data_IF_824984030051
#
_entry.id   IF_824984030051
#
_cell.length_a   1.000
_cell.length_b   1.000
_cell.length_c   1.000
_cell.angle_alpha   90.00
_cell.angle_beta   90.00
_cell.angle_gamma   90.00
#
_symmetry.space_group_name_H-M   'P 1'
#
loop_
_entity.id
_entity.type
_entity.pdbx_description
1 polymer ?
#
# COMPACT_ATOMS: atom_id res chain seq x y z
N UNK A 1 -12.42 18.33 1.38
CA UNK A 1 -11.04 17.28 0.93
C UNK A 1 -9.84 18.16 1.66
N UNK A 2 -9.04 17.57 2.62
CA UNK A 2 -7.93 18.88 2.79
C UNK A 2 -6.61 18.03 1.94
N UNK A 3 -6.34 18.95 0.82
CA UNK A 3 -4.93 18.48 0.26
C UNK A 3 -3.93 18.30 0.65
N UNK A 4 -4.05 19.06 1.74
CA UNK A 4 -2.73 18.80 2.86
C UNK A 4 -2.24 17.50 3.28
N UNK A 5 -3.32 16.51 3.95
CA UNK A 5 -3.37 15.52 4.72
C UNK A 5 -3.36 14.41 3.43
N UNK A 6 -3.87 14.66 2.15
CA UNK A 6 -3.74 13.90 0.95
C UNK A 6 -2.23 13.77 0.66
N UNK A 7 -1.37 14.75 0.29
CA UNK A 7 -0.19 14.96 0.25
C UNK A 7 1.04 14.11 1.26
N UNK A 8 0.32 14.23 2.70
CA UNK A 8 1.03 13.77 3.41
C UNK A 8 1.27 12.21 3.74
N UNK A 9 -0.31 11.45 3.11
CA UNK A 9 -0.13 9.90 3.34
C UNK A 9 0.52 9.49 1.66
N UNK A 10 -0.38 10.56 0.35
CA UNK A 10 0.64 10.14 -0.53
C UNK A 10 2.42 9.91 -0.65
N UNK A 11 2.88 11.07 -0.03
CA UNK A 11 4.35 11.16 0.17
C UNK A 11 5.08 10.05 1.30
N UNK A 12 4.04 10.02 2.30
CA UNK A 12 4.55 8.68 3.31
C UNK A 12 4.50 7.51 2.93
N UNK A 13 3.56 6.83 1.20
CA UNK A 13 3.53 5.62 0.78
C UNK A 13 4.69 5.67 0.41
N UNK A 14 5.16 6.39 -0.84
CA UNK A 14 6.31 6.49 -1.38
C UNK A 14 7.69 6.36 -0.31
N UNK A 15 7.80 7.19 0.38
CA UNK A 15 8.81 7.24 1.57
C UNK A 15 8.75 5.62 1.78
N UNK A 16 7.66 4.75 2.74
CA UNK A 16 7.56 4.03 3.01
C UNK A 16 8.28 2.45 1.93
N UNK A 17 8.20 2.73 0.55
CA UNK A 17 8.82 1.92 -0.61
C UNK A 17 10.08 2.03 -0.51
N UNK A 18 10.42 3.04 -0.19
CA UNK A 18 11.87 3.85 -0.53
C UNK A 18 13.07 3.15 0.59
N UNK A 19 12.39 3.37 1.59
CA UNK A 19 13.06 3.05 3.23
C UNK A 19 12.98 1.01 2.87
N UNK A 20 12.03 0.88 2.96
CA UNK A 20 11.73 -0.58 3.09
C UNK A 20 12.48 -1.40 1.68
N UNK A 21 13.01 -0.23 0.84
CA UNK A 21 14.11 -1.06 -0.55
C UNK A 21 13.13 -2.09 -1.30
N UNK A 22 11.42 -1.71 -1.19
CA UNK A 22 10.67 -2.60 -2.30
C UNK A 22 10.51 -2.29 -3.44
N UNK A 23 10.98 -3.22 -4.43
CA UNK A 23 11.37 -3.32 -6.17
C UNK A 23 10.66 -4.49 -6.78
N UNK A 24 9.23 -4.95 -5.94
CA UNK A 24 8.32 -5.58 -6.95
C UNK A 24 7.14 -5.80 -6.16
N UNK A 25 6.13 -6.23 -7.60
CA UNK A 25 5.12 -6.26 -7.07
C UNK A 25 4.17 -7.84 -6.75
N UNK A 26 3.73 -8.59 -6.25
CA UNK A 26 3.09 -7.54 -4.86
C UNK A 26 4.23 -7.11 -3.86
N UNK A 27 3.39 -6.01 -2.84
CA UNK A 27 4.22 -5.94 -2.08
C UNK A 27 4.08 -6.86 -0.59
N UNK A 28 5.07 -6.80 0.04
CA UNK A 28 4.70 -7.80 0.96
C UNK A 28 4.47 -7.17 2.76
N UNK A 29 3.18 -7.01 2.94
CA UNK A 29 3.11 -5.94 3.92
C UNK A 29 3.67 -6.45 5.54
N UNK A 30 4.26 -7.72 5.62
CA UNK A 30 4.70 -7.81 6.96
C UNK A 30 5.85 -7.37 7.06
N UNK A 31 6.76 -7.95 6.20
CA UNK A 31 7.98 -7.58 5.71
C UNK A 31 8.25 -6.19 5.91
N UNK A 32 7.23 -5.00 5.51
CA UNK A 32 7.15 -3.66 5.54
C UNK A 32 6.93 -3.01 7.11
N UNK A 33 6.23 -3.84 7.36
CA UNK A 33 5.36 -3.78 9.54
C UNK A 33 6.76 -4.11 9.67
N UNK A 34 7.92 -5.37 9.57
CA UNK A 34 9.19 -6.23 10.49
C UNK A 34 10.11 -4.91 10.11
N UNK A 35 9.99 -4.12 9.13
CA UNK A 35 10.84 -2.62 8.30
C UNK A 35 10.74 -1.68 9.91
N UNK A 36 9.69 -1.23 10.32
CA UNK A 36 9.02 -0.87 11.38
C UNK A 36 9.37 -1.57 12.92
N UNK A 37 9.81 -2.38 13.12
CA UNK A 37 9.65 -3.59 13.81
C UNK A 37 8.27 -3.74 14.79
N UNK A 38 7.78 -3.53 13.75
CA UNK A 38 5.97 -3.74 14.08
C UNK A 38 5.62 -5.31 13.68
N UNK A 39 5.58 -6.23 14.84
CA UNK A 39 4.95 -7.87 14.54
C UNK A 39 3.53 -7.72 14.32
N UNK A 40 3.17 -8.76 13.35
CA UNK A 40 1.76 -9.27 12.74
C UNK A 40 1.47 -10.38 13.15
N UNK A 41 0.66 -10.56 14.12
CA UNK A 41 -0.53 -11.79 14.46
C UNK A 41 -1.62 -11.54 14.40
N UNK A 42 -2.21 -12.90 14.31
CA UNK A 42 -3.23 -13.15 13.35
C UNK A 42 -3.85 -13.61 15.04
N UNK A 43 -5.48 -12.73 15.79
CA UNK A 43 -5.90 -13.48 17.01
C UNK A 43 -7.53 -13.19 16.09
N UNK A 44 -8.33 -13.53 16.90
CA UNK A 44 -9.54 -13.69 16.63
C UNK A 44 -10.22 -12.95 18.41
N UNK A 45 -9.41 -13.35 19.22
CA UNK A 45 -9.81 -12.72 20.66
C UNK A 45 -9.68 -11.41 20.97
N UNK A 46 -8.37 -11.08 20.12
CA UNK A 46 -8.00 -9.51 20.52
C UNK A 46 -8.65 -8.25 20.38
N UNK A 47 -9.45 -8.65 18.99
CA UNK A 47 -10.08 -8.29 17.95
C UNK A 47 -11.80 -8.09 18.44
N UNK A 48 -12.56 -6.63 18.16
CA UNK A 48 -14.00 -6.66 18.27
C UNK A 48 -14.67 -7.17 17.24
N UNK A 49 -16.18 -7.55 17.71
CA UNK A 49 -17.10 -7.71 16.74
C UNK A 49 -17.04 -6.73 15.08
N UNK A 50 -17.32 -7.22 14.20
CA UNK A 50 -16.84 -6.29 12.99
C UNK A 50 -15.56 -5.70 12.60
N UNK A 51 -14.60 -5.64 13.48
CA UNK A 51 -13.34 -5.51 13.57
C UNK A 51 -12.26 -5.92 12.88
N UNK A 52 -11.67 -5.88 11.43
CA UNK A 52 -10.51 -6.78 10.74
C UNK A 52 -9.06 -6.67 10.83
N UNK A 53 -8.81 -5.94 11.68
CA UNK A 53 -7.36 -5.80 13.12
C UNK A 53 -7.47 -4.54 13.43
N UNK A 54 -6.08 -4.25 13.97
CA UNK A 54 -6.04 -2.89 15.18
C UNK A 54 -4.70 -2.91 15.85
N UNK A 55 -3.73 -1.66 15.58
CA UNK A 55 -2.66 -1.68 16.20
C UNK A 55 -2.86 -1.61 18.23
N UNK A 56 -2.18 -2.72 18.49
CA UNK A 56 -2.05 -2.75 19.89
C UNK A 56 -0.65 -2.32 20.53
N UNK A 57 -0.11 -1.57 21.32
CA UNK A 57 0.92 -0.82 22.07
C UNK A 57 0.93 -1.57 23.48
N UNK A 58 1.95 -2.14 24.03
CA UNK A 58 2.04 -3.15 24.53
C UNK A 58 2.97 -2.12 26.10
N UNK A 59 2.46 -2.40 26.99
CA UNK A 59 3.04 -1.82 28.13
C UNK A 59 4.68 -1.55 28.35
N UNK A 60 5.33 -2.68 27.94
CA UNK A 60 6.69 -2.64 27.24
C UNK A 60 7.25 -1.70 26.01
N UNK A 61 5.88 -1.18 25.55
CA UNK A 61 6.54 -0.01 24.66
C UNK A 61 6.77 -0.86 22.92
N UNK A 62 6.37 -2.28 23.15
CA UNK A 62 6.12 -3.11 21.49
C UNK A 62 4.49 -2.72 20.90
N UNK A 63 5.22 -2.28 20.06
CA UNK A 63 3.58 -2.34 18.96
C UNK A 63 3.65 -3.59 17.92
N UNK A 64 2.35 -3.78 17.77
CA UNK A 64 1.93 -4.93 17.41
C UNK A 64 0.59 -4.78 16.18
N UNK A 65 0.65 -5.28 14.89
CA UNK A 65 -0.69 -5.14 14.39
C UNK A 65 -1.25 -6.52 14.46
N UNK A 66 -2.48 -6.75 15.21
CA UNK A 66 -3.71 -7.89 14.97
C UNK A 66 -4.41 -7.28 13.99
N UNK A 67 -4.58 -8.99 13.37
CA UNK A 67 -5.26 -9.16 12.15
C UNK A 67 -6.70 -10.25 12.56
N UNK A 68 -7.73 -10.02 11.44
CA UNK A 68 -8.42 -11.23 12.02
C UNK A 68 -8.11 -12.39 11.04
N UNK A 69 -7.87 -13.74 11.58
CA UNK A 69 -7.56 -14.98 10.91
C UNK A 69 -8.83 -14.99 10.40
N UNK A 70 -9.80 -14.80 10.24
CA UNK A 70 -10.81 -15.92 9.37
C UNK A 70 -11.28 -14.32 7.73
N UNK A 71 -10.35 -13.39 7.97
CA UNK A 71 -10.10 -12.46 6.90
C UNK A 71 -9.79 -13.43 5.44
N UNK A 72 -10.30 -12.79 4.31
CA UNK A 72 -9.41 -13.13 3.09
C UNK A 72 -8.04 -12.55 3.01
N UNK A 73 -6.68 -13.69 2.42
CA UNK A 73 -5.49 -12.65 2.34
C UNK A 73 -5.29 -11.24 2.13
N UNK A 74 -6.29 -10.76 0.59
CA UNK A 74 -6.22 -9.54 0.68
C UNK A 74 -6.78 -8.71 1.38
N UNK A 75 -7.63 -9.04 2.22
CA UNK A 75 -7.95 -8.13 3.13
C UNK A 75 -6.90 -7.63 4.46
N UNK A 76 -6.35 -8.79 4.82
CA UNK A 76 -4.89 -8.97 5.65
C UNK A 76 -4.14 -7.99 5.33
N UNK A 77 -3.72 -8.34 4.05
CA UNK A 77 -2.70 -7.53 3.36
C UNK A 77 -3.03 -5.63 3.20
N UNK A 78 -4.73 -5.40 2.98
CA UNK A 78 -5.02 -3.87 3.42
C UNK A 78 -4.74 -3.71 4.79
N UNK A 79 -5.35 -4.48 5.75
CA UNK A 79 -5.25 -4.20 7.61
C UNK A 79 -3.86 -4.17 8.06
N UNK A 80 -3.08 -4.72 7.30
CA UNK A 80 -2.04 -4.46 7.94
C UNK A 80 -1.18 -3.50 7.62
N UNK A 81 -1.42 -2.60 6.53
CA UNK A 81 -0.71 -1.31 6.19
C UNK A 81 -1.51 -0.36 6.10
N UNK A 82 -3.34 -0.45 6.40
CA UNK A 82 -3.79 0.66 7.16
C UNK A 82 -3.06 0.75 8.51
N UNK A 83 -3.14 -0.59 9.44
CA UNK A 83 -3.18 -0.20 10.73
C UNK A 83 -1.83 0.12 10.41
N UNK A 84 -0.65 0.52 9.86
CA UNK A 84 0.75 0.70 9.61
C UNK A 84 0.66 2.42 9.50
N UNK A 85 -0.31 3.06 9.03
CA UNK A 85 -0.96 4.27 8.55
C UNK A 85 -1.02 4.64 9.38
N UNK A 86 -1.86 4.46 10.51
CA UNK A 86 -2.20 4.97 11.96
C UNK A 86 -1.32 4.69 12.29
N UNK A 87 -0.30 4.09 12.38
CA UNK A 87 0.87 3.96 13.35
C UNK A 87 1.92 5.67 13.00
N UNK A 88 2.01 5.80 11.31
CA UNK A 88 2.98 6.46 10.75
C UNK A 88 2.48 8.14 10.73
N UNK A 89 1.29 7.86 11.00
CA UNK A 89 0.62 9.23 9.87
C UNK A 89 -0.89 9.78 11.31
N UNK A 90 -1.18 9.14 12.63
CA UNK A 90 -2.01 9.14 13.32
C UNK A 90 -3.42 8.76 12.95
N UNK A 91 -4.34 9.38 13.75
CA UNK A 91 -5.72 8.72 14.07
C UNK A 91 -6.29 8.67 12.92
N UNK A 92 -6.67 9.63 11.28
CA UNK A 92 -7.05 9.55 10.30
C UNK A 92 -7.20 8.64 9.48
N UNK A 93 -8.22 8.35 9.50
CA UNK A 93 -8.78 7.17 8.99
C UNK A 93 -8.16 7.61 6.71
N UNK A 94 -8.81 8.72 6.93
CA UNK A 94 -8.52 8.88 5.53
C UNK A 94 -6.99 8.73 5.18
N UNK A 95 -6.43 9.20 6.07
CA UNK A 95 -4.96 8.89 5.99
C UNK A 95 -4.19 7.74 5.56
N UNK A 96 -4.67 6.91 6.32
CA UNK A 96 -4.20 5.81 6.45
C UNK A 96 -4.37 4.13 5.24
N UNK A 97 -6.00 5.11 4.96
CA UNK A 97 -6.34 4.16 3.75
C UNK A 97 -5.72 4.64 2.45
N UNK A 98 -5.51 5.96 2.64
CA UNK A 98 -4.66 6.86 1.49
C UNK A 98 -3.01 6.00 1.20
N UNK A 99 -2.70 5.86 2.42
CA UNK A 99 -0.73 5.47 2.66
C UNK A 99 -1.36 3.49 2.25
N UNK A 100 -2.35 3.14 2.64
CA UNK A 100 -2.08 1.61 2.41
C UNK A 100 -2.39 1.55 0.95
N UNK A 101 -3.40 1.85 0.09
CA UNK A 101 -3.53 2.25 -1.21
C UNK A 101 -2.24 2.52 -1.99
N UNK A 102 -1.34 3.58 -1.44
CA UNK A 102 -0.32 3.99 -2.03
C UNK A 102 0.89 2.95 -1.98
N UNK A 103 1.06 2.29 -0.94
CA UNK A 103 1.95 1.51 -0.84
C UNK A 103 1.68 0.05 -1.20
N UNK A 104 0.32 -0.39 -1.99
CA UNK A 104 -0.26 -1.32 -2.45
C UNK A 104 -0.07 -1.66 -3.38
N UNK A 105 -0.68 -0.68 -4.12
CA UNK A 105 -0.70 -0.10 -5.67
C UNK A 105 0.19 1.07 -6.31
N UNK A 106 1.19 1.20 -5.87
CA UNK A 106 2.27 2.48 -6.69
C UNK A 106 1.78 2.96 -8.03
N UNK A 107 0.92 3.98 -7.90
CA UNK A 107 0.80 4.60 -9.44
C UNK A 107 1.98 4.90 -10.44
N UNK A 108 2.81 5.08 -10.04
CA UNK A 108 4.01 5.41 -11.00
C UNK A 108 4.79 3.66 -11.76
N UNK A 109 4.34 3.43 -10.82
CA UNK A 109 4.71 1.46 -11.03
C UNK A 109 3.72 1.21 -11.74
N UNK A 110 2.73 0.92 -11.38
CA UNK A 110 1.29 0.20 -12.24
C UNK A 110 1.59 1.18 -13.95
N UNK A 111 2.03 2.32 -14.08
CA UNK A 111 1.83 3.18 -14.89
C UNK A 111 3.30 2.51 -15.95
N UNK A 112 4.45 2.73 -15.12
CA UNK A 112 6.15 1.74 -16.36
C UNK A 112 5.20 0.45 -16.32
N UNK A 113 4.33 -0.32 -15.89
CA UNK A 113 4.54 -1.58 -16.32
C UNK A 113 2.79 -1.94 -17.62
N UNK A 114 2.19 -0.78 -17.43
CA UNK A 114 1.50 -0.46 -18.43
C UNK A 114 0.12 -1.40 -18.11
N UNK A 115 -0.07 -1.55 -16.43
CA UNK A 115 -1.35 -2.18 -15.93
C UNK A 115 -2.47 -1.10 -15.37
N UNK A 116 -3.35 -0.64 -16.43
CA UNK A 116 -4.65 0.27 -16.36
C UNK A 116 -5.59 -0.48 -15.76
N UNK A 117 -5.93 -1.69 -15.85
CA UNK A 117 -7.58 -2.48 -15.85
C UNK A 117 -7.66 -2.74 -14.62
N UNK A 118 -8.72 -2.94 -14.14
CA UNK A 118 -8.98 -3.67 -12.69
C UNK A 118 -8.34 -4.97 -12.05
N UNK A 119 -8.44 -5.43 -13.86
CA UNK A 119 -7.86 -7.13 -13.81
C UNK A 119 -6.39 -7.43 -13.69
N UNK A 120 -5.67 -6.48 -14.25
CA UNK A 120 -3.88 -6.57 -14.26
C UNK A 120 -3.82 -5.39 -13.03
N UNK A 121 -4.11 -4.79 -12.17
CA UNK A 121 -4.02 -4.19 -11.19
C UNK A 121 -4.29 -5.13 -9.96
N UNK A 122 -5.64 -6.01 -9.65
CA UNK A 122 -5.90 -6.90 -8.70
C UNK A 122 -5.00 -7.81 -9.04
N UNK A 123 -4.37 -8.61 -10.36
CA UNK A 123 -3.67 -9.61 -10.40
C UNK A 123 -2.18 -8.79 -9.93
N UNK A 124 -1.44 -8.29 -10.45
CA UNK A 124 -0.56 -7.75 -9.94
C UNK A 124 -0.08 -7.14 -8.95
N UNK A 125 -0.96 -6.82 -7.91
CA UNK A 125 -1.16 -6.34 -6.58
C UNK A 125 -1.62 -7.25 -5.55
N UNK A 126 -1.87 -8.13 -6.04
CA UNK A 126 -2.77 -9.04 -5.18
C UNK A 126 -3.82 -8.14 -4.58
N UNK A 127 -4.75 -7.36 -4.61
CA UNK A 127 -5.82 -6.99 -4.06
C UNK A 127 -7.22 -6.81 -4.78
N UNK A 128 -8.10 -6.59 -3.83
CA UNK A 128 -9.70 -7.36 -4.05
C UNK A 128 -9.88 -6.33 -5.81
N UNK A 129 -10.68 -6.82 -6.47
CA UNK A 129 -11.26 -6.04 -7.55
C UNK A 129 -12.04 -4.63 -7.23
N UNK A 130 -12.92 -4.56 -6.23
CA UNK A 130 -13.40 -3.21 -6.03
C UNK A 130 -11.87 -2.56 -5.90
N UNK A 131 -10.65 -2.26 -4.92
CA UNK A 131 -9.74 -1.69 -5.12
C UNK A 131 -9.32 -1.61 -5.77
N UNK A 132 -9.18 -2.46 -7.03
CA UNK A 132 -8.41 -2.73 -8.61
C UNK A 132 -9.01 -1.50 -9.28
N UNK A 133 -10.49 -1.50 -9.29
CA UNK A 133 -11.57 -0.51 -10.39
C UNK A 133 -11.32 0.98 -9.31
N UNK A 134 -11.13 1.19 -8.26
CA UNK A 134 -10.76 2.69 -7.68
C UNK A 134 -9.40 2.95 -8.04
N UNK A 135 -8.59 2.55 -8.03
CA UNK A 135 -6.97 3.03 -8.50
C UNK A 135 -7.05 2.54 -9.93
N UNK A 136 -7.82 2.07 -10.72
CA UNK A 136 -7.85 2.18 -12.24
C UNK A 136 -8.13 3.46 -12.75
N UNK A 137 -9.49 3.83 -12.07
CA UNK A 137 -10.28 5.51 -12.12
C UNK A 137 -8.96 6.22 -11.82
N UNK A 138 -8.45 6.22 -10.91
CA UNK A 138 -7.57 7.41 -10.40
C UNK A 138 -6.37 7.53 -11.28
N UNK A 139 -6.14 5.94 -11.91
CA UNK A 139 -4.66 5.90 -12.70
C UNK A 139 -5.15 6.90 -13.77
N UNK A 140 -6.81 6.57 -14.94
CA UNK A 140 -7.06 7.25 -15.76
C UNK A 140 -6.48 8.91 -15.64
N UNK A 141 -7.43 9.21 -14.26
CA UNK A 141 -7.04 10.95 -14.32
C UNK A 141 -5.55 11.43 -14.24
N UNK A 142 -4.69 10.63 -13.64
CA UNK A 142 -3.11 10.62 -13.40
C UNK A 142 -2.72 10.83 -14.96
N UNK A 143 -3.97 10.17 -15.73
CA UNK A 143 -2.86 10.00 -17.52
C UNK A 143 -3.65 11.18 -17.63
N UNK A 144 -4.60 11.36 -17.91
CA UNK A 144 -5.55 12.82 -18.76
C UNK A 144 -4.60 13.76 -18.13
N UNK A 145 -4.28 14.62 -17.05
CA UNK A 145 -3.70 15.50 -16.38
C UNK A 145 -1.83 15.44 -16.63
N UNK A 146 -1.43 14.45 -17.02
CA UNK A 146 -0.18 14.01 -17.59
C UNK A 146 0.91 14.31 -15.93
N UNK A 147 0.20 13.72 -15.53
CA UNK A 147 0.80 13.51 -13.08
C UNK A 147 1.25 12.55 -12.89
N UNK A 148 2.59 12.13 -13.76
CA UNK A 148 3.05 10.24 -13.45
C UNK A 148 4.39 11.23 -13.50
N UNK A 149 5.35 10.57 -12.37
CA UNK A 149 6.74 11.14 -12.22
C UNK A 149 6.66 12.36 -12.07
N UNK A 150 6.21 13.27 -11.70
CA UNK A 150 6.18 14.53 -11.33
C UNK A 150 6.91 14.94 -9.85
N UNK A 151 7.03 14.18 -9.00
CA UNK A 151 7.43 14.20 -7.82
C UNK A 151 9.25 13.90 -7.35
N UNK A 152 10.11 14.36 -6.65
CA UNK A 152 11.17 13.22 -6.86
C UNK A 152 10.96 12.07 -5.92
N UNK A 153 10.17 11.88 -5.34
CA UNK A 153 9.78 10.40 -4.06
C UNK A 153 9.20 10.05 -5.13
N UNK A 154 8.53 9.82 -6.40
CA UNK A 154 7.44 9.17 -7.09
C UNK A 154 9.18 8.79 -8.11
N UNK A 155 9.90 9.48 -8.75
CA UNK A 155 10.45 9.43 -9.36
C UNK A 155 11.73 8.50 -8.73
N UNK A 156 11.98 8.42 -7.67
CA UNK A 156 13.31 7.39 -6.73
C UNK A 156 12.05 6.28 -6.27
N UNK A 157 10.76 5.66 -6.24
CA UNK A 157 10.19 4.47 -6.18
C UNK A 157 9.87 3.68 -7.69
N UNK A 158 9.84 5.07 -8.85
CA UNK A 158 9.99 4.57 -10.29
C UNK A 158 11.52 3.60 -10.19
N UNK A 159 12.43 4.27 -10.27
CA UNK A 159 14.00 3.81 -10.35
C UNK A 159 14.18 2.72 -9.57
N UNK A 160 13.61 2.44 -8.23
CA UNK A 160 13.84 1.65 -7.27
C UNK A 160 12.73 0.50 -7.85
N UNK A 161 12.10 0.33 -8.80
CA UNK A 161 11.69 -0.81 -9.79
C UNK A 161 11.47 -0.83 -10.84
N UNK A 162 12.55 -0.38 -11.60
CA UNK A 162 13.01 -0.30 -13.08
C UNK A 162 13.31 -1.83 -13.44
N UNK A 163 13.84 -2.49 -12.61
CA UNK A 163 14.10 -3.95 -13.22
C UNK A 163 12.77 -4.94 -13.06
N UNK A 164 12.26 -4.44 -12.27
CA UNK A 164 10.73 -4.94 -12.55
C UNK A 164 9.91 -4.89 -13.38
N UNK A 165 9.66 -3.11 -13.93
CA UNK A 165 8.97 -2.55 -14.88
C UNK A 165 9.73 -3.53 -16.25
N UNK A 166 10.94 -3.53 -16.89
CA UNK A 166 11.38 -3.97 -17.33
C UNK A 166 11.58 -5.37 -17.40
N UNK A 167 11.45 -5.98 -16.49
CA UNK A 167 11.35 -7.99 -16.69
C UNK A 167 9.47 -8.04 -17.53
N UNK A 168 8.57 -6.74 -16.82
CA UNK A 168 7.07 -7.03 -17.36
C UNK A 168 6.66 -6.54 -18.44
N UNK A 169 7.50 -5.83 -18.50
CA UNK A 169 7.41 -4.97 -20.57
C UNK A 169 7.71 -6.53 -21.16
N UNK A 170 8.98 -6.76 -20.91
CA UNK A 170 9.56 -7.85 -21.92
C UNK A 170 8.81 -8.60 -21.92
N UNK A 171 7.71 -9.30 -21.37
CA UNK A 171 6.44 -10.74 -21.05
C UNK A 171 5.54 -10.33 -21.46
N UNK A 172 5.42 -9.18 -21.68
CA UNK A 172 3.71 -8.68 -23.03
C UNK A 172 4.50 -8.53 -24.46
N UNK A 173 5.88 -8.82 -25.04
CA UNK A 173 6.04 -8.77 -26.36
C UNK A 173 6.52 -10.25 -26.44
#
# INVERSE_FOLDING_TARGET
MDYGIYKNARNASWQCLIDCGVSELPVKPVQIADHYGIACKESEELLSNGESGKLIRRESGKVQIIVRPTDVVRRKRFTILHELGHYLLGESEYSAERFAVGVLMPACVLWGVGAFTPESISKLCNVSQTAAQRRAERMQILKERNKFLTHPLERQVYGQFQKFIESKQKSQI
#
